data_IF_899359277030
#
_entry.id   IF_899359277030
#
_cell.length_a   1.000
_cell.length_b   1.000
_cell.length_c   1.000
_cell.angle_alpha   90.00
_cell.angle_beta   90.00
_cell.angle_gamma   90.00
#
_symmetry.space_group_name_H-M   'P 1'
#
loop_
_entity.id
_entity.type
_entity.pdbx_description
1 polymer ?
#
# COMPACT_ATOMS: atom_id res chain seq x y z
N UNK A 1 -24.28 -1.73 -5.06
CA UNK A 1 -22.75 -2.41 -4.40
C UNK A 1 -22.02 -1.12 -4.25
N UNK A 2 -23.06 -0.12 -3.15
CA UNK A 2 -21.82 1.28 -2.86
C UNK A 2 -20.76 0.97 -2.24
N UNK A 3 -20.23 -0.44 -1.28
CA UNK A 3 -19.70 -0.48 -0.32
C UNK A 3 -18.37 -1.68 -0.40
N UNK A 4 -18.64 -1.77 -2.02
CA UNK A 4 -17.64 -2.80 -2.41
C UNK A 4 -15.99 -2.42 -2.61
N UNK A 5 -15.19 -3.21 -1.76
CA UNK A 5 -13.82 -2.58 -2.21
C UNK A 5 -13.06 -3.49 -2.52
N UNK A 6 -12.32 -3.88 -3.50
CA UNK A 6 -11.55 -5.01 -4.01
C UNK A 6 -10.12 -4.55 -3.66
N UNK A 7 -9.39 -5.31 -3.21
CA UNK A 7 -8.01 -5.03 -2.92
C UNK A 7 -6.81 -5.96 -3.56
N UNK A 8 -5.65 -5.24 -4.49
CA UNK A 8 -5.25 -6.19 -5.19
C UNK A 8 -3.78 -5.39 -5.00
N UNK A 9 -2.81 -6.47 -5.72
CA UNK A 9 -1.67 -6.34 -5.53
C UNK A 9 -1.01 -5.47 -6.70
N UNK A 10 -1.73 -4.91 -7.50
CA UNK A 10 -1.42 -4.14 -8.70
C UNK A 10 -0.83 -5.19 -9.73
N UNK A 11 -1.58 -6.20 -10.44
CA UNK A 11 -1.13 -6.96 -12.21
C UNK A 11 -2.14 -6.37 -13.17
N UNK A 12 -0.91 -5.88 -14.07
CA UNK A 12 -1.79 -4.80 -15.18
C UNK A 12 -2.83 -5.49 -15.99
N UNK A 13 -2.85 -7.00 -16.64
CA UNK A 13 -4.28 -6.70 -16.91
C UNK A 13 -5.24 -7.16 -16.16
N UNK A 14 -5.11 -7.48 -15.01
CA UNK A 14 -6.29 -7.44 -14.20
C UNK A 14 -7.28 -6.42 -13.69
N UNK A 15 -5.80 -5.42 -12.90
CA UNK A 15 -6.42 -3.86 -12.53
C UNK A 15 -6.64 -3.06 -14.20
N UNK A 16 -6.83 -3.34 -15.18
CA UNK A 16 -6.86 -2.51 -16.49
C UNK A 16 -8.66 -2.82 -16.83
N UNK A 17 -8.84 -4.01 -16.89
CA UNK A 17 -10.37 -5.01 -16.81
C UNK A 17 -11.15 -4.58 -15.58
N UNK A 18 -10.55 -4.15 -14.71
CA UNK A 18 -11.32 -3.90 -13.31
C UNK A 18 -11.73 -2.51 -13.62
N UNK A 19 -10.87 -1.82 -13.73
CA UNK A 19 -11.01 -0.75 -14.09
C UNK A 19 -12.12 -0.21 -15.27
N UNK A 20 -12.23 -1.08 -16.11
CA UNK A 20 -13.36 -0.86 -17.24
C UNK A 20 -14.60 -1.67 -16.99
N UNK A 21 -14.38 -2.44 -15.91
CA UNK A 21 -15.81 -3.27 -15.50
C UNK A 21 -16.51 -3.25 -14.56
N UNK A 22 -15.92 -2.39 -13.92
CA UNK A 22 -16.14 -2.50 -12.14
C UNK A 22 -16.33 -0.85 -11.73
N UNK A 23 -17.26 -0.33 -11.08
CA UNK A 23 -17.74 0.64 -10.10
C UNK A 23 -17.33 0.59 -8.71
N UNK A 24 -16.81 -0.91 -8.20
CA UNK A 24 -16.34 -0.71 -7.04
C UNK A 24 -15.18 -0.02 -6.63
N UNK A 25 -15.32 0.38 -5.22
CA UNK A 25 -13.64 1.21 -4.96
C UNK A 25 -12.25 -0.06 -4.93
N UNK A 26 -11.28 0.67 -5.33
CA UNK A 26 -10.37 -0.17 -6.06
C UNK A 26 -9.06 0.28 -3.95
N UNK A 27 -8.52 -0.75 -3.58
CA UNK A 27 -7.27 -0.59 -3.27
C UNK A 27 -6.48 -1.12 -3.44
N UNK A 28 -4.71 -0.72 -3.36
CA UNK A 28 -3.61 -1.18 -3.66
C UNK A 28 -2.82 -1.65 -3.38
N UNK A 29 -2.25 -2.82 -2.50
CA UNK A 29 -1.10 -2.70 -1.63
C UNK A 29 -0.15 -1.99 -1.91
N UNK A 30 0.91 -0.63 -1.66
CA UNK A 30 1.98 0.05 -1.86
C UNK A 30 2.80 -0.40 -1.10
N UNK A 31 3.09 0.05 0.49
CA UNK A 31 4.27 -0.26 1.03
C UNK A 31 5.33 0.08 0.87
N UNK A 32 5.82 1.38 -0.07
CA UNK A 32 6.88 1.84 -0.16
C UNK A 32 6.76 2.56 -1.54
N UNK A 33 7.47 3.89 -1.52
CA UNK A 33 7.30 4.84 -2.65
C UNK A 33 8.84 4.78 -3.27
N UNK A 34 9.14 3.65 -3.32
CA UNK A 34 10.51 3.72 -3.65
C UNK A 34 10.26 1.93 -4.24
N UNK A 35 10.49 2.18 -6.23
CA UNK A 35 10.58 0.91 -6.55
C UNK A 35 11.30 -0.80 -6.01
N UNK A 36 12.62 0.02 -5.95
CA UNK A 36 13.50 -1.23 -5.49
C UNK A 36 13.02 -1.33 -4.13
N UNK A 37 13.01 -0.66 -3.08
CA UNK A 37 12.25 -1.30 -1.61
C UNK A 37 11.13 -2.12 -2.04
N UNK A 38 9.62 -1.46 -3.08
CA UNK A 38 8.93 -1.85 -3.45
C UNK A 38 8.91 -3.73 -3.63
N UNK A 39 9.44 -3.92 -4.07
CA UNK A 39 10.15 -5.08 -5.02
C UNK A 39 10.81 -6.14 -4.26
N UNK A 40 11.65 -5.26 -2.89
CA UNK A 40 11.64 -6.53 -1.88
C UNK A 40 10.73 -6.52 -0.94
N UNK A 41 9.79 -5.77 -0.26
CA UNK A 41 8.48 -6.48 0.07
C UNK A 41 7.61 -6.96 -0.42
N UNK A 42 7.30 -6.53 -2.22
CA UNK A 42 6.42 -7.26 -2.93
C UNK A 42 7.10 -7.84 -4.15
N UNK A 43 7.07 -8.93 -4.30
CA UNK A 43 7.77 -9.23 -5.33
C UNK A 43 6.75 -9.05 -6.82
N UNK A 44 5.32 -8.70 -6.69
CA UNK A 44 4.53 -8.30 -7.83
C UNK A 44 4.86 -6.97 -8.27
N UNK A 45 5.88 -6.30 -7.84
CA UNK A 45 6.42 -5.16 -8.10
C UNK A 45 7.36 -5.67 -9.54
N UNK A 46 8.12 -6.76 -9.65
CA UNK A 46 8.49 -7.05 -10.80
C UNK A 46 7.81 -7.54 -11.99
N UNK A 47 6.47 -7.95 -12.06
CA UNK A 47 5.54 -8.18 -12.77
C UNK A 47 4.81 -6.95 -13.22
N UNK A 48 4.68 -6.05 -12.45
CA UNK A 48 4.03 -4.41 -12.75
C UNK A 48 4.49 -3.33 -11.89
N UNK A 49 5.10 -2.55 -12.35
CA UNK A 49 6.16 -1.20 -11.65
C UNK A 49 5.41 -0.92 -11.20
N UNK A 50 5.05 0.42 -10.11
CA UNK A 50 4.47 0.98 -9.31
C UNK A 50 4.10 2.07 -10.44
N UNK A 51 4.87 2.76 -11.23
CA UNK A 51 5.17 4.40 -12.18
C UNK A 51 4.32 3.87 -13.01
N UNK A 52 4.13 2.11 -13.53
CA UNK A 52 3.03 2.48 -14.58
C UNK A 52 1.93 2.04 -14.31
N UNK A 53 1.83 1.92 -12.91
CA UNK A 53 0.29 1.43 -12.15
C UNK A 53 0.00 3.01 -11.99
N UNK A 54 0.25 3.76 -11.84
CA UNK A 54 0.40 4.90 -10.74
C UNK A 54 -0.29 6.29 -12.53
N UNK A 55 0.69 6.00 -13.47
CA UNK A 55 0.19 6.26 -14.87
C UNK A 55 -1.28 5.86 -15.01
N UNK A 56 -1.51 4.71 -15.35
CA UNK A 56 -2.60 4.09 -15.55
C UNK A 56 -3.55 4.42 -14.84
N UNK A 57 -3.32 4.69 -13.46
CA UNK A 57 -4.63 5.57 -12.54
C UNK A 57 -4.91 6.59 -12.67
N UNK A 58 -3.66 7.54 -13.54
CA UNK A 58 -4.04 8.68 -13.83
C UNK A 58 -5.15 8.90 -14.61
N UNK A 59 -5.47 8.19 -15.38
CA UNK A 59 -6.09 7.87 -16.90
C UNK A 59 -7.43 7.87 -16.14
N UNK A 60 -7.90 7.67 -15.08
CA UNK A 60 -9.25 7.49 -14.59
C UNK A 60 -10.00 8.14 -13.53
N UNK A 61 -11.10 8.77 -13.32
CA UNK A 61 -11.61 9.39 -12.61
C UNK A 61 -12.14 8.81 -11.08
N UNK A 62 -11.87 9.32 -10.07
CA UNK A 62 -12.16 8.45 -8.47
C UNK A 62 -12.64 9.44 -7.91
N UNK A 63 -12.97 11.15 -8.35
CA UNK A 63 -13.56 12.11 -7.40
C UNK A 63 -14.80 11.50 -7.17
N UNK A 64 -15.77 10.92 -7.82
CA UNK A 64 -16.96 11.07 -8.02
C UNK A 64 -17.26 9.66 -6.90
N UNK A 65 -17.92 8.02 -7.76
CA UNK A 65 -18.63 7.16 -6.91
C UNK A 65 -17.59 6.20 -6.59
N UNK A 66 -16.36 5.95 -7.53
CA UNK A 66 -15.42 5.21 -7.03
C UNK A 66 -14.40 5.85 -6.62
N UNK A 67 -13.88 5.15 -5.38
CA UNK A 67 -12.69 5.87 -4.49
C UNK A 67 -11.79 4.83 -4.76
N UNK A 68 -10.32 5.55 -5.29
CA UNK A 68 -9.13 4.75 -5.17
C UNK A 68 -8.38 5.37 -3.66
N UNK A 69 -7.98 3.76 -2.89
CA UNK A 69 -7.04 3.77 -1.67
C UNK A 69 -6.03 2.73 -1.44
N UNK A 70 -4.45 3.53 -0.97
CA UNK A 70 -3.36 2.26 -1.12
C UNK A 70 -3.18 1.80 0.27
N UNK A 71 -3.05 0.82 0.73
CA UNK A 71 -2.73 -0.28 2.04
C UNK A 71 -1.24 0.18 1.83
N UNK A 72 -0.91 0.34 3.23
CA UNK A 72 0.30 0.94 3.80
C UNK A 72 0.65 0.43 5.19
N UNK A 73 1.71 -0.86 5.11
CA UNK A 73 2.10 -1.47 6.63
C UNK A 73 3.34 -0.71 6.79
N UNK A 74 3.06 0.05 8.01
CA UNK A 74 4.38 0.61 8.52
C UNK A 74 5.34 -0.14 9.39
N UNK A 75 6.43 -0.44 9.11
CA UNK A 75 7.63 -1.43 9.56
C UNK A 75 8.85 -0.23 10.20
N UNK A 76 8.77 -0.32 11.77
CA UNK A 76 9.19 0.32 12.35
C UNK A 76 10.77 0.03 11.58
N UNK A 77 11.56 1.48 11.54
CA UNK A 77 13.36 1.40 10.54
C UNK A 77 13.00 1.54 9.21
N UNK A 78 11.83 0.83 8.55
CA UNK A 78 12.20 0.27 7.36
C UNK A 78 11.46 1.51 6.38
N UNK A 79 10.48 1.82 6.62
CA UNK A 79 9.33 2.61 5.92
C UNK A 79 8.70 3.43 6.44
N UNK A 80 8.98 4.11 7.82
CA UNK A 80 8.08 4.69 8.58
C UNK A 80 8.70 6.50 9.33
N UNK A 81 9.47 6.40 8.65
CA UNK A 81 10.45 7.93 8.75
C UNK A 81 9.73 8.96 7.88
N UNK A 82 9.62 10.15 8.33
CA UNK A 82 8.77 11.44 7.83
C UNK A 82 9.54 11.63 6.24
N UNK A 83 10.57 11.02 6.29
CA UNK A 83 11.16 11.28 4.40
C UNK A 83 10.50 10.45 3.49
N UNK A 84 9.70 9.44 3.93
CA UNK A 84 8.30 7.79 3.24
C UNK A 84 7.58 8.83 2.94
N UNK A 85 6.88 9.79 3.89
CA UNK A 85 5.68 10.94 3.87
C UNK A 85 5.58 11.45 3.33
N UNK A 86 7.21 12.51 2.64
CA UNK A 86 7.47 13.45 1.81
C UNK A 86 7.29 12.54 0.71
N UNK A 87 8.22 11.44 0.25
CA UNK A 87 7.40 10.78 -0.93
C UNK A 87 6.40 10.43 -1.27
N UNK A 88 5.98 9.81 -0.65
CA UNK A 88 4.44 9.53 -1.19
C UNK A 88 3.52 10.54 -1.54
N UNK A 89 3.65 12.29 -0.91
CA UNK A 89 3.09 13.24 -1.11
C UNK A 89 3.68 13.23 -2.85
N UNK A 90 4.79 13.10 -2.60
CA UNK A 90 5.05 13.79 -4.57
C UNK A 90 5.02 12.97 -5.46
N UNK A 91 5.08 11.72 -4.74
CA UNK A 91 4.44 9.96 -5.90
C UNK A 91 3.14 10.05 -6.24
N UNK A 92 1.95 10.68 -4.94
CA UNK A 92 0.89 10.98 -5.51
C UNK A 92 0.56 11.88 -5.61
N UNK A 93 0.77 12.86 -6.31
CA UNK A 93 0.24 14.34 -6.76
C UNK A 93 -0.27 14.19 -7.93
N UNK A 94 -1.50 15.15 -7.65
CA UNK A 94 -2.56 15.04 -8.79
C UNK A 94 -3.30 13.71 -9.05
N UNK A 95 -3.48 13.18 -7.84
CA UNK A 95 -4.19 11.60 -8.18
C UNK A 95 -5.13 11.72 -7.31
N UNK A 96 -6.28 11.16 -7.37
CA UNK A 96 -7.17 11.49 -6.20
C UNK A 96 -7.30 10.22 -4.96
N UNK A 97 -7.06 10.07 -4.18
CA UNK A 97 -6.38 8.88 -3.58
C UNK A 97 -6.49 9.52 -1.61
N UNK A 98 -6.76 8.06 -1.25
CA UNK A 98 -6.09 7.71 0.55
C UNK A 98 -5.20 6.89 0.49
N UNK A 99 -4.87 7.36 1.68
CA UNK A 99 -3.82 6.54 2.15
C UNK A 99 -4.71 5.41 3.51
N UNK A 100 -4.17 4.21 3.71
CA UNK A 100 -5.05 3.50 5.12
C UNK A 100 -3.52 2.64 5.41
N UNK A 101 -2.90 3.65 6.52
CA UNK A 101 -2.09 2.98 7.53
C UNK A 101 -2.22 1.85 8.34
N UNK A 102 -1.28 0.87 7.94
CA UNK A 102 -1.67 -0.34 8.58
C UNK A 102 -0.96 -0.94 9.71
N UNK A 103 -1.15 -0.85 10.97
CA UNK A 103 -0.05 -1.26 12.25
C UNK A 103 0.19 -2.74 11.96
N UNK A 104 1.38 -2.99 11.76
CA UNK A 104 1.65 -4.23 11.68
C UNK A 104 1.90 -4.82 12.82
N UNK A 105 1.66 -6.19 13.56
CA UNK A 105 1.68 -6.75 14.69
C UNK A 105 2.66 -8.08 14.39
N UNK A 106 3.85 -7.90 15.16
CA UNK A 106 4.71 -8.95 15.17
C UNK A 106 4.54 -10.59 15.10
N UNK A 107 4.78 -11.01 14.16
CA UNK A 107 4.33 -12.51 13.41
C UNK A 107 5.75 -13.11 13.72
N UNK A 108 5.62 -14.52 14.27
CA UNK A 108 6.60 -15.78 15.06
C UNK A 108 7.92 -16.06 13.16
N UNK A 109 8.85 -16.08 13.53
CA UNK A 109 9.51 -16.05 11.94
C UNK A 109 9.55 -14.96 11.30
N UNK A 110 9.28 -13.29 11.52
CA UNK A 110 9.52 -12.63 10.73
C UNK A 110 10.07 -11.46 11.33
N UNK A 111 11.44 -10.99 10.54
CA UNK A 111 12.22 -9.87 11.34
C UNK A 111 11.99 -8.83 10.89
N UNK A 112 10.38 -8.58 11.39
CA UNK A 112 9.71 -7.41 11.30
C UNK A 112 9.20 -6.60 12.25
N UNK A 113 9.48 -5.38 12.96
CA UNK A 113 8.28 -4.83 13.98
C UNK A 113 7.62 -3.88 13.22
N UNK A 114 6.26 -3.67 14.06
CA UNK A 114 5.35 -2.67 13.85
C UNK A 114 5.80 -1.43 14.13
N UNK A 115 5.63 -0.28 13.58
CA UNK A 115 5.88 1.34 14.00
C UNK A 115 5.01 1.54 15.31
N UNK A 116 5.91 2.46 16.44
CA UNK A 116 4.58 2.75 17.13
C UNK A 116 3.66 3.87 16.90
N UNK A 117 2.58 3.89 18.04
CA UNK A 117 1.12 4.81 17.45
C UNK A 117 1.71 6.62 16.86
N UNK A 118 2.59 6.62 17.82
CA UNK A 118 2.84 8.29 17.84
C UNK A 118 4.13 8.48 16.40
N UNK A 119 4.72 7.68 15.87
CA UNK A 119 4.68 7.71 14.53
C UNK A 119 4.27 7.40 13.66
N UNK A 120 3.28 6.32 14.03
CA UNK A 120 2.06 6.25 12.95
C UNK A 120 1.22 7.55 12.78
N UNK A 121 1.15 8.41 14.33
CA UNK A 121 -0.11 9.72 13.90
C UNK A 121 0.44 10.65 12.87
N UNK A 122 2.25 11.15 13.27
CA UNK A 122 2.86 11.44 13.18
C UNK A 122 2.98 11.64 11.06
N UNK A 123 2.98 10.06 10.62
CA UNK A 123 3.38 9.77 9.61
C UNK A 123 1.80 10.61 9.00
N UNK A 124 0.77 9.89 9.11
CA UNK A 124 -0.64 10.29 8.85
C UNK A 124 -1.39 12.05 9.08
N UNK A 125 -0.46 12.60 9.86
CA UNK A 125 -0.75 13.97 10.15
C UNK A 125 0.06 14.83 9.04
N UNK A 126 1.42 14.60 8.57
CA UNK A 126 1.85 15.10 8.00
C UNK A 126 1.45 14.48 5.97
N UNK A 127 0.65 13.62 5.79
CA UNK A 127 -0.24 13.07 4.81
C UNK A 127 -1.09 14.27 4.77
N UNK A 128 -1.94 13.64 5.64
CA UNK A 128 -3.13 14.68 5.54
C UNK A 128 -2.97 16.36 5.10
N UNK A 129 -2.01 16.50 5.98
CA UNK A 129 -1.74 18.11 6.04
C UNK A 129 -0.88 18.52 4.39
N UNK A 130 -0.30 17.58 3.52
CA UNK A 130 -0.09 17.77 2.63
C UNK A 130 -0.77 17.53 1.44
N UNK A 131 -2.67 17.06 1.84
CA UNK A 131 -3.57 16.61 0.72
C UNK A 131 -3.83 15.38 0.98
N UNK A 132 -3.14 14.55 1.11
CA UNK A 132 -3.37 12.95 1.29
C UNK A 132 -4.39 12.58 2.49
N UNK A 133 -5.51 12.24 2.25
CA UNK A 133 -6.18 11.67 3.27
C UNK A 133 -5.63 10.72 3.65
N UNK A 134 -5.75 10.22 4.83
CA UNK A 134 -4.69 9.17 5.30
C UNK A 134 -5.74 8.49 7.57
N UNK A 135 -5.74 7.15 7.22
CA UNK A 135 -6.83 6.74 8.10
C UNK A 135 -5.53 5.98 8.88
N UNK A 136 -5.77 5.36 9.94
CA UNK A 136 -4.71 4.14 10.82
C UNK A 136 -5.54 3.22 10.73
N UNK A 137 -5.21 2.04 10.29
CA UNK A 137 -6.32 1.04 11.06
C UNK A 137 -5.25 -0.20 11.63
N UNK A 138 -5.56 -1.09 12.80
CA UNK A 138 -5.37 -2.02 13.03
C UNK A 138 -5.42 -3.31 11.98
N UNK A 139 -4.37 -4.24 12.12
CA UNK A 139 -4.55 -5.12 11.05
C UNK A 139 -5.05 -6.63 11.75
N UNK A 140 -6.11 -7.26 11.23
CA UNK A 140 -6.32 -8.60 11.48
C UNK A 140 -5.49 -9.09 11.16
N UNK A 141 -4.33 -10.23 12.21
CA UNK A 141 -3.65 -10.88 11.40
C UNK A 141 -3.55 -12.12 10.29
N UNK A 142 -4.72 -12.39 9.74
CA UNK A 142 -4.73 -13.20 8.79
C UNK A 142 -4.67 -12.48 7.29
N UNK A 143 -5.28 -10.65 7.59
CA UNK A 143 -5.44 -9.87 6.68
C UNK A 143 -4.11 -9.78 5.64
N UNK A 144 -2.92 -9.44 6.53
CA UNK A 144 -1.38 -9.72 6.49
C UNK A 144 -0.93 -10.87 5.69
N UNK A 145 -1.02 -11.61 5.80
CA UNK A 145 -1.07 -13.32 5.37
C UNK A 145 -1.59 -13.54 3.77
N UNK A 146 -2.96 -12.71 3.94
CA UNK A 146 -3.25 -13.25 2.46
C UNK A 146 -2.87 -12.27 1.11
N UNK A 147 -2.94 -10.75 1.80
CA UNK A 147 -2.61 -9.10 1.00
C UNK A 147 -1.50 -9.46 0.42
N UNK A 148 -0.40 -9.35 1.14
CA UNK A 148 0.69 -8.78 0.87
C UNK A 148 1.77 -9.74 -0.02
N UNK A 149 2.15 -10.84 -0.13
CA UNK A 149 3.10 -11.70 -0.56
C UNK A 149 3.83 -11.71 0.41
N UNK A 150 4.07 -11.14 1.34
CA UNK A 150 5.47 -10.95 2.04
C UNK A 150 5.79 -12.23 2.68
N UNK A 151 5.08 -12.82 3.35
CA UNK A 151 5.31 -14.07 3.66
C UNK A 151 6.58 -15.47 2.95
N UNK A 152 6.01 -15.40 1.59
CA UNK A 152 6.68 -15.83 0.75
C UNK A 152 8.04 -15.64 0.57
N UNK A 153 8.52 -14.15 0.81
CA UNK A 153 9.48 -13.64 0.64
C UNK A 153 10.46 -14.06 2.11
N UNK A 154 9.81 -13.35 3.18
CA UNK A 154 9.92 -14.34 4.38
C UNK A 154 10.16 -15.45 4.59
N UNK A 155 9.71 -16.35 4.41
CA UNK A 155 10.11 -18.22 4.49
C UNK A 155 11.22 -18.45 3.29
N UNK A 156 11.98 -17.12 2.14
CA UNK A 156 12.42 -17.88 1.48
C UNK A 156 13.50 -17.19 1.71
N UNK A 157 14.40 -16.40 2.62
CA UNK A 157 15.34 -15.96 3.01
C UNK A 157 15.67 -16.88 4.40
N UNK A 158 14.66 -17.37 5.26
CA UNK A 158 14.86 -18.50 5.96
C UNK A 158 15.52 -20.28 5.42
N UNK A 159 15.03 -20.46 4.32
CA UNK A 159 15.33 -21.68 4.01
C UNK A 159 16.92 -21.23 3.21
N UNK A 160 17.82 -20.57 3.43
CA UNK A 160 19.09 -20.57 2.69
C UNK A 160 19.97 -20.38 4.30
N UNK A 161 20.33 -21.43 4.77
CA UNK A 161 21.17 -21.90 6.01
C UNK A 161 21.61 -23.32 5.53
#
# INVERSE_FOLDING_TARGET
PKRITVSSVGLKKGLQRFLEESDCHLAISLHSPFPVQRRELMPAERAYSMTEMLDLLRDYDFSKQRRLSFEYIMFKGVNDSLMYAKELVKLLRGLDCRINLIRFHAIPNVDLEGSDMETMTAFRDYLTEHGVFTTIRASRGEDIFAACGMLSTAKQQHVKL
#
